data_IF_591851070319
#
_entry.id   IF_591851070319
#
_cell.length_a   1.000
_cell.length_b   1.000
_cell.length_c   1.000
_cell.angle_alpha   90.00
_cell.angle_beta   90.00
_cell.angle_gamma   90.00
#
_symmetry.space_group_name_H-M   'P 1'
#
loop_
_entity.id
_entity.type
_entity.pdbx_description
1 polymer ?
#
# COMPACT_ATOMS: atom_id res chain seq x y z
N UNK A 1 16.86 7.71 9.00
CA UNK A 1 16.33 7.94 8.26
C UNK A 1 15.80 6.62 7.24
N UNK A 2 15.93 5.59 7.86
CA UNK A 2 14.93 4.54 7.10
C UNK A 2 13.58 4.49 7.65
N UNK A 3 13.40 5.02 8.71
CA UNK A 3 12.15 5.05 9.14
C UNK A 3 11.16 5.72 9.19
N UNK A 4 11.42 6.62 8.50
CA UNK A 4 10.36 7.71 8.32
C UNK A 4 9.69 7.34 6.94
N UNK A 5 10.79 7.01 6.17
CA UNK A 5 10.17 6.10 4.82
C UNK A 5 9.26 4.89 4.83
N UNK A 6 9.56 3.95 6.14
CA UNK A 6 8.39 3.10 6.18
C UNK A 6 6.81 3.36 6.48
N UNK A 7 6.85 4.58 7.17
CA UNK A 7 5.30 5.40 7.91
C UNK A 7 4.98 5.98 6.48
N UNK A 8 6.18 7.02 5.37
CA UNK A 8 5.61 7.19 4.30
C UNK A 8 5.10 6.71 3.52
N UNK A 9 5.61 5.73 2.90
CA UNK A 9 5.39 4.00 2.22
C UNK A 9 3.98 3.84 2.40
N UNK A 10 4.03 3.00 3.92
CA UNK A 10 2.33 2.40 4.09
C UNK A 10 1.30 4.08 3.71
N UNK A 11 1.79 5.20 3.72
CA UNK A 11 0.96 5.96 3.74
C UNK A 11 0.25 6.07 2.31
N UNK A 12 1.24 6.30 1.20
CA UNK A 12 1.65 6.22 -0.20
C UNK A 12 0.13 5.43 -0.16
N UNK A 13 1.16 3.57 -0.39
CA UNK A 13 -0.28 2.75 0.06
C UNK A 13 -1.84 2.81 -0.28
N UNK A 14 -1.84 3.73 1.13
CA UNK A 14 -3.27 3.34 1.31
C UNK A 14 -4.21 4.56 0.59
N UNK A 15 -3.25 5.64 0.22
CA UNK A 15 -4.08 6.53 -0.72
C UNK A 15 -4.43 6.19 -2.45
N UNK A 16 -3.07 5.33 -2.57
CA UNK A 16 -3.83 4.65 -4.00
C UNK A 16 -4.39 3.54 -3.99
N UNK A 17 -4.50 2.45 -2.73
CA UNK A 17 -5.57 2.23 -2.08
C UNK A 17 -7.12 2.09 -2.35
N UNK A 18 -6.99 3.61 -1.72
CA UNK A 18 -8.38 4.49 -1.98
C UNK A 18 -8.96 4.85 -3.07
N UNK A 19 -8.01 5.54 -3.88
CA UNK A 19 -8.11 6.03 -5.09
C UNK A 19 -9.12 5.05 -6.11
N UNK A 20 -7.81 3.57 -6.09
CA UNK A 20 -8.78 2.11 -6.94
C UNK A 20 -9.89 2.23 -6.30
N UNK A 21 -9.99 1.91 -4.91
CA UNK A 21 -11.62 1.41 -4.42
C UNK A 21 -12.68 2.81 -5.12
N UNK A 22 -12.20 3.55 -4.71
CA UNK A 22 -12.96 4.75 -5.20
C UNK A 22 -13.17 5.18 -6.97
N UNK A 23 -11.97 4.71 -7.30
CA UNK A 23 -12.32 4.76 -9.49
C UNK A 23 -13.46 3.87 -9.79
N UNK A 24 -13.74 2.45 -9.00
CA UNK A 24 -14.65 1.82 -9.38
C UNK A 24 -15.85 0.92 -9.36
N UNK A 25 -16.72 1.37 -10.56
CA UNK A 25 -17.89 1.16 -10.91
C UNK A 25 -17.94 -0.53 -11.68
N UNK A 26 -16.46 -0.96 -11.86
CA UNK A 26 -16.54 -1.93 -12.72
C UNK A 26 -16.28 -3.32 -12.03
N UNK A 27 -15.35 -3.06 -10.88
CA UNK A 27 -14.42 -3.94 -10.05
C UNK A 27 -15.70 -4.94 -9.60
N UNK A 28 -15.35 -6.36 -9.82
CA UNK A 28 -15.94 -7.57 -9.20
C UNK A 28 -15.91 -6.99 -7.80
N UNK A 29 -16.65 -7.80 -7.65
CA UNK A 29 -17.46 -7.71 -5.78
C UNK A 29 -16.27 -8.42 -4.61
N UNK A 30 -15.69 -9.56 -5.10
CA UNK A 30 -14.91 -9.87 -4.55
C UNK A 30 -13.38 -9.11 -4.51
N UNK A 31 -12.75 -8.57 -5.87
CA UNK A 31 -11.81 -7.66 -5.96
C UNK A 31 -11.67 -6.49 -4.38
N UNK A 32 -12.98 -5.70 -5.24
CA UNK A 32 -13.00 -4.80 -4.21
C UNK A 32 -13.11 -4.71 -2.57
N UNK A 33 -13.59 -6.35 -2.27
CA UNK A 33 -13.36 -6.68 -0.55
C UNK A 33 -11.97 -7.48 -0.41
N UNK A 34 -11.16 -7.57 -0.94
CA UNK A 34 -9.70 -8.06 -0.75
C UNK A 34 -8.99 -6.51 -0.67
N UNK A 35 -9.16 -5.27 -1.78
CA UNK A 35 -8.76 -4.22 -1.58
C UNK A 35 -9.01 -3.59 -0.44
N UNK A 36 -10.09 -3.42 0.32
CA UNK A 36 -10.48 -3.30 1.44
C UNK A 36 -9.69 -3.83 2.57
N UNK A 37 -9.17 -5.20 2.67
CA UNK A 37 -9.32 -6.16 3.61
C UNK A 37 -7.47 -5.56 3.66
N UNK A 38 -6.95 -5.32 2.40
CA UNK A 38 -5.63 -4.85 2.65
C UNK A 38 -5.23 -3.60 3.28
N UNK A 39 -6.13 -3.00 2.61
CA UNK A 39 -6.09 -0.97 3.29
C UNK A 39 -6.12 -1.14 4.92
N UNK A 40 -6.89 -2.09 5.40
CA UNK A 40 -7.35 -2.04 6.54
C UNK A 40 -6.27 -3.10 7.44
N UNK A 41 -5.34 -3.67 6.55
CA UNK A 41 -4.12 -4.29 7.64
C UNK A 41 -2.75 -3.44 7.19
N UNK A 42 -2.83 -2.76 6.34
CA UNK A 42 -1.96 -1.50 6.43
C UNK A 42 -1.93 -0.25 7.20
N UNK A 43 -3.52 0.15 7.62
CA UNK A 43 -3.92 0.62 8.54
C UNK A 43 -3.29 0.27 9.94
N UNK A 44 -3.56 -0.92 10.13
CA UNK A 44 -3.42 -1.66 11.25
C UNK A 44 -1.42 -1.65 11.00
N UNK A 45 -1.26 -1.85 10.35
CA UNK A 45 0.80 -2.16 10.05
C UNK A 45 1.04 -1.04 10.98
N UNK A 46 0.87 0.14 10.14
CA UNK A 46 0.96 1.86 10.37
C UNK A 46 0.74 2.14 11.69
N UNK A 47 -0.17 1.64 12.67
CA UNK A 47 -0.44 2.08 14.19
C UNK A 47 0.92 1.53 14.81
N UNK A 48 1.25 0.36 14.43
CA UNK A 48 2.32 -1.14 14.97
C UNK A 48 3.62 -0.22 14.52
N UNK A 49 3.89 0.36 13.85
CA UNK A 49 5.23 1.06 13.14
C UNK A 49 5.01 2.12 13.69
N UNK A 50 4.49 2.97 14.16
CA UNK A 50 4.38 4.09 14.65
C UNK A 50 4.83 4.32 16.04
N UNK A 51 3.97 2.90 17.01
CA UNK A 51 4.45 2.75 18.28
C UNK A 51 5.79 1.61 18.29
N UNK A 52 6.24 1.19 17.02
CA UNK A 52 7.76 0.86 16.71
C UNK A 52 8.86 2.01 16.73
N UNK A 53 8.37 2.81 16.07
CA UNK A 53 9.64 3.73 16.10
C UNK A 53 9.67 4.70 17.39
N UNK A 54 9.19 4.20 18.35
CA UNK A 54 9.34 5.26 19.47
C UNK A 54 10.10 3.97 20.48
N UNK A 55 10.23 2.74 20.04
CA UNK A 55 10.83 1.75 20.54
C UNK A 55 11.93 1.54 20.12
N UNK A 56 12.16 1.28 18.80
CA UNK A 56 13.61 1.03 17.89
C UNK A 56 14.88 1.83 18.19
N UNK A 57 15.07 2.97 19.23
CA UNK A 57 16.25 3.58 19.90
C UNK A 57 16.87 2.37 20.30
N UNK A 58 15.71 1.63 21.36
CA UNK A 58 16.50 0.99 21.86
C UNK A 58 16.40 -0.71 21.89
N UNK A 59 16.37 -0.98 20.42
CA UNK A 59 15.94 -2.46 19.91
C UNK A 59 16.41 -2.76 18.15
N UNK A 60 17.65 -3.04 18.10
CA UNK A 60 17.86 -3.65 16.66
C UNK A 60 17.04 -4.94 15.96
N UNK A 61 16.28 -5.04 16.83
CA UNK A 61 15.69 -6.40 16.37
C UNK A 61 14.56 -5.90 15.65
N UNK A 62 13.87 -4.58 16.35
CA UNK A 62 12.96 -3.43 15.68
C UNK A 62 13.20 -2.72 14.71
N UNK A 63 14.18 -2.55 14.51
CA UNK A 63 15.16 -2.16 13.56
C UNK A 63 14.91 -2.57 11.88
N UNK A 64 15.01 -3.91 12.13
CA UNK A 64 15.04 -5.32 11.34
C UNK A 64 13.93 -5.66 10.72
N UNK A 65 12.85 -5.47 11.56
CA UNK A 65 11.61 -5.76 11.12
C UNK A 65 11.08 -4.23 10.38
N UNK A 66 11.38 -3.25 10.92
CA UNK A 66 10.38 -1.98 10.03
C UNK A 66 11.70 -2.00 8.84
N UNK A 67 13.13 -2.36 8.79
CA UNK A 67 13.34 -2.61 6.76
C UNK A 67 12.69 -3.17 6.46
N UNK A 68 12.15 -4.58 6.87
CA UNK A 68 11.73 -5.82 5.76
C UNK A 68 10.35 -5.27 5.83
N UNK A 69 9.95 -4.68 6.82
CA UNK A 69 8.32 -4.11 6.44
C UNK A 69 8.30 -3.06 5.24
N UNK A 70 9.21 -2.01 4.86
CA UNK A 70 9.89 -0.87 4.55
C UNK A 70 10.03 -1.21 2.60
N UNK A 71 10.94 -2.74 2.79
CA UNK A 71 10.90 -2.98 1.19
C UNK A 71 9.71 -4.14 1.09
N UNK A 72 8.91 -4.49 1.79
CA UNK A 72 7.59 -5.77 1.47
C UNK A 72 6.64 -4.43 0.79
N UNK A 73 6.64 -3.06 1.84
CA UNK A 73 5.93 -1.80 1.19
C UNK A 73 6.15 -1.47 -0.06
N UNK A 74 7.37 -1.01 -0.72
CA UNK A 74 7.68 -0.69 -1.86
C UNK A 74 7.38 -1.95 -3.09
N UNK A 75 7.39 -3.47 -2.97
CA UNK A 75 6.87 -4.16 -3.85
C UNK A 75 5.54 -3.73 -4.15
N UNK A 76 4.71 -4.06 -3.07
CA UNK A 76 3.09 -3.41 -2.75
C UNK A 76 2.90 -2.31 -3.77
N UNK A 77 3.72 -1.43 -3.59
CA UNK A 77 3.74 -0.03 -4.08
C UNK A 77 3.93 -0.33 -5.60
N UNK A 78 4.84 -0.68 -5.85
CA UNK A 78 5.13 -0.92 -7.69
C UNK A 78 3.78 -2.23 -8.44
N UNK A 79 3.69 -2.84 -7.28
CA UNK A 79 2.41 -3.99 -8.12
C UNK A 79 0.94 -2.86 -8.37
N UNK A 80 0.93 -2.05 -7.83
CA UNK A 80 -0.06 -0.80 -7.31
C UNK A 80 -0.11 -0.11 -8.37
N UNK A 81 1.31 0.11 -8.75
CA UNK A 81 0.98 1.30 -10.12
C UNK A 81 1.65 0.19 -11.38
N UNK A 82 1.82 -0.76 -11.45
CA UNK A 82 1.36 -1.86 -12.90
C UNK A 82 0.06 -1.88 -12.62
N UNK A 83 -0.70 -2.33 -11.87
CA UNK A 83 -1.87 -2.22 -12.02
C UNK A 83 -3.33 -1.31 -12.35
N UNK A 84 -2.42 0.36 -11.89
CA UNK A 84 -3.28 1.38 -12.03
C UNK A 84 -2.74 2.16 -13.75
N UNK A 85 -1.61 1.40 -14.40
CA UNK A 85 -1.45 1.74 -15.77
C UNK A 85 -2.15 0.61 -16.33
N UNK A 86 -2.07 -0.45 -16.22
CA UNK A 86 -3.14 -1.41 -17.02
C UNK A 86 -4.70 -1.16 -17.02
N UNK A 87 -5.00 -0.65 -15.83
CA UNK A 87 -6.16 -0.35 -15.57
C UNK A 87 -6.37 0.83 -16.88
N UNK A 88 -6.11 1.67 -16.74
CA UNK A 88 -5.96 3.03 -18.09
C UNK A 88 -5.76 2.64 -19.09
N UNK A 89 -4.78 1.91 -19.52
CA UNK A 89 -4.33 0.95 -21.00
C UNK A 89 -5.86 0.14 -21.39
N UNK A 90 -6.60 -0.23 -20.64
CA UNK A 90 -7.63 -0.61 -21.12
C UNK A 90 -8.40 0.16 -21.24
N UNK A 91 -8.83 1.10 -20.83
CA UNK A 91 -9.97 2.11 -20.49
C UNK A 91 -9.50 2.87 -21.71
N UNK A 92 -8.19 2.89 -22.12
CA UNK A 92 -8.16 3.82 -23.60
C UNK A 92 -8.14 2.91 -24.65
N UNK A 93 -8.06 1.63 -24.83
CA UNK A 93 -8.29 0.19 -25.90
C UNK A 93 -9.48 0.28 -26.02
N UNK A 94 -10.55 0.57 -24.86
CA UNK A 94 -12.00 0.36 -24.71
C UNK A 94 -12.02 1.76 -25.59
N UNK A 95 -11.88 2.88 -25.16
CA UNK A 95 -12.16 4.26 -26.15
C UNK A 95 -12.01 4.39 -27.26
N UNK A 96 -11.62 3.70 -28.09
CA UNK A 96 -10.51 3.40 -29.55
C UNK A 96 -11.73 2.47 -30.34
N UNK A 97 -11.97 1.66 -29.80
CA UNK A 97 -13.14 0.66 -29.99
C UNK A 97 -14.57 1.06 -30.65
#
# INVERSE_FOLDING_TARGET
MAEAVATVVTEGIIDKLLSLVADEINLAWGFKAELRKLQNILEKIQIVVKEAETMQVKNENVKDWLMNLRDGAYEADDILDEYATEVLRRKIEIRLC
#
